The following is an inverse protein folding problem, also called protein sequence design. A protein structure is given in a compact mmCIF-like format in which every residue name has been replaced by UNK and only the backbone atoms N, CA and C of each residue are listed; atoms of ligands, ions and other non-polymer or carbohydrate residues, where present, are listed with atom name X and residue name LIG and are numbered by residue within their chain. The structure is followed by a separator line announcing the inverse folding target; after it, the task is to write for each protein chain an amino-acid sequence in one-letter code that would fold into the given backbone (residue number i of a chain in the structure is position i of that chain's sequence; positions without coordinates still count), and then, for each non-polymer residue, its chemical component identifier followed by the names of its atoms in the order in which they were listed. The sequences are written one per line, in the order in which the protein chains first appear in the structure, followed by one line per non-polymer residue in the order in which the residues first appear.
data_IF_235479778571
#
_entry.id   IF_235479778571
#
_cell.length_a   1.000
_cell.length_b   1.000
_cell.length_c   1.000
_cell.angle_alpha   90.00
_cell.angle_beta   90.00
_cell.angle_gamma   90.00
#
_symmetry.space_group_name_H-M   'P 1'
#
loop_
_entity.id
_entity.type
_entity.pdbx_description
1 polymer ?
#
# COMPACT_ATOMS: atom_id res chain seq x y z
N UNK A 1 5.64 6.43 -2.66
CA UNK A 1 6.08 5.11 -2.81
C UNK A 1 7.42 4.36 -3.14
N UNK A 2 7.83 4.92 -4.24
CA UNK A 2 9.01 4.75 -4.67
C UNK A 2 10.41 5.23 -4.22
N UNK A 3 10.06 6.55 -3.48
CA UNK A 3 10.97 7.20 -2.77
C UNK A 3 11.17 6.64 -1.52
N UNK A 4 9.71 5.92 -0.62
CA UNK A 4 9.56 4.83 0.71
C UNK A 4 10.57 3.96 0.44
N UNK A 5 10.84 3.50 -1.02
CA UNK A 5 11.12 2.10 -1.37
C UNK A 5 12.83 2.59 -1.43
N UNK A 6 13.16 3.75 -1.58
CA UNK A 6 14.51 4.12 -1.46
C UNK A 6 15.20 4.22 -0.40
N UNK A 7 14.24 5.30 0.51
CA UNK A 7 14.56 5.16 2.00
C UNK A 7 14.68 3.73 2.54
N UNK A 8 14.01 2.67 2.18
CA UNK A 8 14.25 1.31 2.85
C UNK A 8 15.48 0.94 1.91
N UNK A 9 16.18 0.98 1.35
CA UNK A 9 17.02 0.56 0.32
C UNK A 9 18.30 1.01 1.36
N UNK A 10 18.31 2.47 1.75
CA UNK A 10 19.29 3.19 2.59
C UNK A 10 19.67 2.48 4.02
N UNK A 11 18.21 2.26 4.09
CA UNK A 11 18.28 1.44 5.44
C UNK A 11 18.73 -0.05 5.22
N UNK A 12 18.62 -0.57 4.52
CA UNK A 12 19.46 -1.65 4.39
C UNK A 12 20.93 -1.98 3.53
N UNK A 13 21.01 -3.61 3.37
CA UNK A 13 22.22 -3.65 2.16
C UNK A 13 22.05 -3.62 1.03
N UNK A 14 20.64 -3.52 0.41
CA UNK A 14 20.02 -3.20 -1.12
C UNK A 14 20.91 -1.81 -1.45
N UNK A 15 20.96 -0.81 -1.15
CA UNK A 15 21.55 0.06 -1.63
C UNK A 15 23.13 -0.23 -2.28
N UNK A 16 23.75 -0.66 -1.36
CA UNK A 16 25.18 -0.66 -1.71
C UNK A 16 25.10 -2.50 -2.47
N UNK A 17 24.59 -3.09 -2.27
CA UNK A 17 24.18 -4.26 -3.63
C UNK A 17 23.84 -3.45 -5.24
N UNK A 18 22.88 -2.44 -5.14
CA UNK A 18 22.20 -1.87 -6.55
C UNK A 18 23.16 -1.39 -6.83
N UNK A 19 24.35 -0.62 -6.15
CA UNK A 19 25.44 0.25 -6.54
C UNK A 19 26.68 -0.91 -7.41
N UNK A 20 26.82 -2.02 -6.51
CA UNK A 20 27.94 -3.05 -6.90
C UNK A 20 27.16 -3.87 -8.58
N UNK A 21 25.94 -4.39 -8.19
CA UNK A 21 25.15 -4.53 -9.37
C UNK A 21 25.07 -3.66 -11.01
N UNK A 22 25.41 -2.47 -10.69
CA UNK A 22 25.30 -1.68 -11.37
C UNK A 22 26.96 -1.97 -12.59
N UNK A 23 27.71 -1.75 -11.61
CA UNK A 23 29.20 -2.32 -11.89
C UNK A 23 29.70 -3.23 -13.18
N UNK A 24 28.89 -4.28 -12.48
CA UNK A 24 28.93 -5.94 -12.78
C UNK A 24 28.02 -6.52 -12.36
N UNK A 25 27.62 -7.54 -12.85
CA UNK A 25 26.68 -8.15 -12.17
C UNK A 25 27.28 -9.37 -10.90
N UNK A 26 25.83 -8.96 -10.20
CA UNK A 26 26.26 -10.14 -8.45
C UNK A 26 26.26 -11.46 -9.14
N UNK A 27 27.13 -12.28 -8.26
CA UNK A 27 27.57 -13.32 -7.73
C UNK A 27 27.17 -14.46 -6.86
N UNK A 28 26.94 -16.03 -6.63
CA UNK A 28 26.38 -16.20 -5.78
C UNK A 28 25.58 -16.00 -4.77
N UNK A 29 26.31 -16.15 -3.24
CA UNK A 29 25.23 -15.02 -1.91
C UNK A 29 25.21 -13.78 -2.51
N UNK A 30 25.60 -12.50 -2.98
CA UNK A 30 25.12 -11.59 -3.14
C UNK A 30 24.27 -11.09 -3.78
N UNK A 31 24.27 -11.85 -4.84
CA UNK A 31 23.15 -12.01 -6.17
C UNK A 31 21.75 -12.80 -5.36
N UNK A 32 21.64 -13.74 -4.35
CA UNK A 32 20.70 -14.29 -3.75
C UNK A 32 20.26 -13.09 -2.18
N UNK A 33 20.79 -12.64 -2.11
CA UNK A 33 20.53 -11.40 -1.24
C UNK A 33 20.14 -10.41 -1.54
N UNK A 34 20.81 -9.90 -3.10
CA UNK A 34 20.29 -8.75 -3.90
C UNK A 34 18.70 -9.01 -4.10
N UNK A 35 18.58 -9.94 -4.70
CA UNK A 35 17.21 -10.56 -5.25
C UNK A 35 16.19 -10.28 -3.65
N UNK A 36 16.56 -11.21 -2.79
CA UNK A 36 15.43 -11.04 -1.70
C UNK A 36 15.08 -9.71 -0.56
N UNK A 37 16.24 -8.49 -0.77
CA UNK A 37 16.02 -7.43 -0.58
C UNK A 37 15.19 -6.33 -1.62
N UNK A 38 15.32 -6.85 -2.86
CA UNK A 38 14.79 -6.20 -3.84
C UNK A 38 13.32 -6.83 -4.01
N UNK A 39 12.86 -7.85 -3.80
CA UNK A 39 11.51 -8.30 -3.75
C UNK A 39 10.90 -7.60 -2.55
N UNK A 40 11.70 -7.73 -1.06
CA UNK A 40 10.82 -6.82 0.30
C UNK A 40 10.63 -5.33 -0.78
N UNK A 41 12.11 -4.47 -0.97
CA UNK A 41 11.52 -3.38 -1.43
C UNK A 41 10.54 -3.25 -2.60
N UNK A 42 10.19 -3.62 -3.44
CA UNK A 42 9.04 -4.31 -3.87
C UNK A 42 7.29 -4.49 -3.07
N UNK A 43 7.96 -5.27 -2.10
CA UNK A 43 6.67 -5.22 -1.32
C UNK A 43 6.29 -4.44 -0.30
N UNK A 44 7.61 -3.20 -0.06
CA UNK A 44 7.21 -1.79 0.84
C UNK A 44 6.92 -1.11 -0.44
N UNK A 45 6.90 -0.88 -1.43
CA UNK A 45 6.42 -0.12 -2.40
C UNK A 45 4.99 -0.46 -2.79
N UNK A 46 4.67 -1.59 -3.00
CA UNK A 46 2.93 -1.89 -3.10
C UNK A 46 2.12 -1.27 -1.73
N UNK A 47 2.78 -1.89 -0.58
CA UNK A 47 2.19 -1.88 1.11
C UNK A 47 2.06 -0.33 1.23
N UNK A 48 3.27 0.73 0.86
CA UNK A 48 3.16 2.22 1.01
C UNK A 48 1.84 2.75 -0.21
N UNK A 49 1.75 2.28 -1.05
CA UNK A 49 0.87 2.50 -2.17
C UNK A 49 -0.50 2.96 -1.41
N UNK A 50 -0.91 1.01 -1.42
CA UNK A 50 -2.13 0.99 -1.16
C UNK A 50 -2.56 1.73 0.28
N UNK A 51 -1.42 2.10 1.06
CA UNK A 51 -2.10 2.76 2.47
C UNK A 51 -2.23 4.02 2.11
N UNK A 52 -1.52 4.66 1.00
CA UNK A 52 -1.75 5.94 0.76
C UNK A 52 -2.98 6.04 0.12
N UNK A 53 -3.38 5.48 -0.64
CA UNK A 53 -4.53 5.12 -1.21
C UNK A 53 -5.52 4.85 -0.17
N UNK A 54 -5.40 3.84 0.91
CA UNK A 54 -6.31 3.87 1.48
C UNK A 54 -6.55 4.81 3.20
N UNK A 55 -6.05 5.64 3.00
CA UNK A 55 -5.51 6.61 4.11
C UNK A 55 -6.56 8.11 3.85
N UNK A 56 -5.52 8.48 2.29
CA UNK A 56 -6.40 9.68 1.63
C UNK A 56 -7.84 9.84 0.91
N UNK A 57 -8.31 8.40 0.46
CA UNK A 57 -9.34 8.40 -0.34
C UNK A 57 -10.11 8.53 0.66
N UNK A 58 -11.29 9.35 0.89
CA UNK A 58 -12.62 9.47 2.09
C UNK A 58 -13.50 9.24 0.73
N UNK A 59 -14.29 8.16 1.51
CA UNK A 59 -15.39 7.51 1.22
C UNK A 59 -16.55 7.17 2.34
N UNK A 60 -17.55 7.60 2.38
CA UNK A 60 -18.59 7.40 3.41
C UNK A 60 -19.69 6.34 2.64
N UNK A 61 -19.23 5.83 0.98
CA UNK A 61 -20.10 4.79 0.71
C UNK A 61 -19.86 3.07 1.02
N UNK A 62 -21.18 2.43 0.53
CA UNK A 62 -21.00 1.09 0.91
C UNK A 62 -20.18 0.34 -0.25
N UNK A 63 -19.17 -0.48 0.53
CA UNK A 63 -17.71 -0.97 -0.46
C UNK A 63 -18.56 -1.89 -1.40
N UNK A 64 -18.43 -2.08 -2.87
CA UNK A 64 -18.86 -3.90 -3.46
C UNK A 64 -18.27 -4.81 -2.83
N UNK A 65 -18.96 -5.90 -2.54
CA UNK A 65 -18.49 -7.19 -2.27
C UNK A 65 -17.38 -7.57 -3.36
N UNK A 66 -17.21 -7.48 -3.65
CA UNK A 66 -17.03 -8.46 -5.56
C UNK A 66 -15.47 -7.49 -5.56
N UNK A 67 -15.11 -6.99 -4.90
CA UNK A 67 -13.51 -6.11 -5.54
C UNK A 67 -12.27 -6.63 -5.52
N UNK A 68 -12.11 -7.29 -6.73
CA UNK A 68 -10.53 -8.11 -6.90
C UNK A 68 -9.72 -7.61 -6.03
N UNK A 69 -8.57 -8.54 -5.17
CA UNK A 69 -7.71 -8.45 -5.15
C UNK A 69 -6.30 -8.02 -5.95
N UNK A 70 -5.08 -7.32 -5.83
CA UNK A 70 -4.47 -7.16 -6.90
C UNK A 70 -3.52 -8.58 -7.51
N UNK A 71 -2.89 -8.43 -8.56
CA UNK A 71 -2.44 -9.23 -9.24
C UNK A 71 -1.08 -9.13 -8.79
N UNK A 72 -0.46 -9.31 -7.60
CA UNK A 72 0.67 -8.59 -6.98
C UNK A 72 1.79 -9.26 -7.98
N UNK A 73 2.86 -7.84 -8.41
CA UNK A 73 4.39 -8.52 -8.60
C UNK A 73 5.40 -7.93 -8.03
N UNK A 74 6.40 -8.82 -7.51
CA UNK A 74 6.73 -8.30 -6.40
C UNK A 74 8.67 -8.64 -7.23
N UNK A 75 9.09 -8.52 -8.27
CA UNK A 75 10.32 -8.43 -8.68
C UNK A 75 10.90 -7.03 -9.07
N UNK A 76 9.96 -5.98 -9.13
CA UNK A 76 11.03 -4.87 -8.77
C UNK A 76 9.54 -3.90 -8.03
N UNK A 77 10.68 -2.92 -7.10
CA UNK A 77 9.05 -1.41 -6.84
C UNK A 77 8.35 -0.95 -7.99
N UNK A 78 8.99 -1.23 -9.43
CA UNK A 78 8.07 -0.37 -10.01
C UNK A 78 6.97 -1.64 -10.50
N UNK A 79 7.38 -2.82 -10.57
CA UNK A 79 6.31 -3.89 -11.17
C UNK A 79 5.34 -3.94 -10.16
N UNK A 80 5.86 -3.70 -8.59
CA UNK A 80 4.86 -3.66 -7.55
C UNK A 80 3.74 -2.72 -7.76
N UNK A 81 4.33 -1.62 -8.22
CA UNK A 81 3.59 -0.14 -8.09
C UNK A 81 2.42 -0.30 -9.26
N UNK A 82 3.70 -0.78 -10.64
CA UNK A 82 2.25 -1.21 -11.84
C UNK A 82 1.22 -1.99 -11.56
N UNK A 83 1.38 -2.95 -10.62
CA UNK A 83 0.29 -4.31 -10.28
C UNK A 83 -1.04 -3.24 -9.21
N UNK A 84 -0.43 -2.75 -8.31
CA UNK A 84 -1.74 -1.65 -7.88
C UNK A 84 -2.30 -0.53 -8.58
N UNK A 85 -1.61 -0.11 -9.53
CA UNK A 85 -1.98 0.65 -10.32
C UNK A 85 -3.31 -0.17 -11.35
N UNK A 86 -2.66 -1.65 -12.14
CA UNK A 86 -3.65 -1.83 -12.74
C UNK A 86 -4.82 -2.29 -11.76
N UNK A 87 -4.40 -3.09 -10.92
CA UNK A 87 -5.70 -3.46 -9.99
C UNK A 87 -6.94 -2.70 -9.77
N UNK A 88 -6.68 -1.22 -9.46
CA UNK A 88 -7.08 0.32 -8.98
C UNK A 88 -7.95 0.52 -10.49
N UNK A 89 -7.09 0.63 -11.87
CA UNK A 89 -7.76 0.90 -13.08
C UNK A 89 -9.15 0.05 -12.95
N UNK A 90 -8.40 -1.53 -13.00
CA UNK A 90 -10.08 -2.61 -13.48
C UNK A 90 -11.48 -2.29 -11.83
N UNK A 91 -10.66 -2.01 -10.66
CA UNK A 91 -11.61 -1.64 -9.65
C UNK A 91 -12.65 -0.46 -10.03
N UNK A 92 -12.01 0.67 -10.27
CA UNK A 92 -12.69 1.87 -10.40
C UNK A 92 -13.71 2.02 -12.05
N UNK A 93 -13.07 0.90 -12.93
CA UNK A 93 -13.85 0.50 -14.05
C UNK A 93 -15.15 0.28 -14.26
N UNK A 94 -15.90 1.51 -15.00
CA UNK A 94 -17.68 1.39 -14.68
C UNK A 94 -18.40 2.31 -13.50
N UNK A 95 -17.33 3.24 -13.03
CA UNK A 95 -18.12 3.72 -11.76
C UNK A 95 -19.20 4.69 -12.31
N UNK A 96 -20.15 4.40 -11.77
CA UNK A 96 -21.29 5.28 -11.71
C UNK A 96 -21.25 7.08 -11.93
N UNK A 97 -20.04 7.75 -10.85
CA UNK A 97 -19.84 8.65 -10.51
C UNK A 97 -18.79 8.87 -9.41
N UNK A 98 -18.05 9.65 -9.36
CA UNK A 98 -17.26 10.00 -8.66
C UNK A 98 -17.33 9.40 -6.82
N UNK A 99 -18.56 9.67 -6.88
CA UNK A 99 -18.77 9.02 -5.31
C UNK A 99 -18.54 7.38 -5.52
N UNK A 100 -18.97 6.58 -6.22
CA UNK A 100 -18.91 5.19 -6.94
C UNK A 100 -17.57 4.60 -7.00
N UNK A 101 -16.79 5.89 -7.87
CA UNK A 101 -14.70 6.27 -7.85
C UNK A 101 -14.37 6.20 -6.47
N UNK A 102 -14.63 6.69 -6.12
CA UNK A 102 -14.07 6.85 -4.47
C UNK A 102 -14.21 5.54 -3.31
N UNK A 103 -15.19 5.28 -3.60
CA UNK A 103 -15.94 4.19 -2.78
C UNK A 103 -15.11 2.69 -2.78
N UNK A 104 -15.30 2.39 -4.59
CA UNK A 104 -14.58 1.70 -5.51
C UNK A 104 -12.96 1.58 -5.20
N UNK A 105 -12.67 2.56 -5.65
CA UNK A 105 -11.07 3.14 -4.86
C UNK A 105 -10.40 2.17 -3.51
N UNK A 106 -11.15 3.22 -2.16
CA UNK A 106 -10.97 2.59 -1.27
C UNK A 106 -11.13 1.37 -0.84
N UNK A 107 -12.21 0.68 -1.50
CA UNK A 107 -12.67 -0.43 -1.20
C UNK A 107 -11.07 -1.44 -1.33
N UNK A 108 -11.19 -1.07 -2.86
CA UNK A 108 -9.35 -1.81 -3.57
C UNK A 108 -8.80 -1.41 -2.60
N UNK A 109 -8.10 -0.72 -1.93
CA UNK A 109 -7.14 -0.06 -1.00
C UNK A 109 -6.96 -0.77 -0.20
N UNK A 110 -8.40 -1.53 0.87
CA UNK A 110 -8.25 -2.20 1.93
C UNK A 110 -8.23 -3.90 1.19
N UNK A 111 -8.73 -3.74 0.04
CA UNK A 111 -8.16 -5.65 -0.49
C UNK A 111 -7.04 -5.77 -0.79
N UNK A 112 -5.76 -4.51 -1.11
CA UNK A 112 -5.07 -4.77 -1.31
C UNK A 112 -4.03 -4.93 -0.21
N UNK A 113 -3.96 -4.22 1.02
CA UNK A 113 -3.79 -4.06 2.30
C UNK A 113 -3.91 -5.15 3.07
N UNK A 114 -5.24 -6.22 3.03
CA UNK A 114 -5.46 -7.14 3.81
C UNK A 114 -4.13 -8.15 3.22
N UNK A 115 -4.55 -8.46 1.73
CA UNK A 115 -3.80 -9.09 0.52
C UNK A 115 -2.35 -9.48 1.13
N UNK A 116 -1.46 -8.03 1.15
CA UNK A 116 -0.20 -7.52 1.40
C UNK A 116 0.18 -7.90 3.01
N UNK A 117 -0.32 -7.80 4.10
CA UNK A 117 -0.57 -8.29 5.15
C UNK A 117 -0.18 -9.56 5.42
N UNK A 118 -1.88 -10.80 4.69
CA UNK A 118 -1.69 -12.35 4.65
C UNK A 118 0.10 -12.80 3.90
N UNK A 119 0.22 -11.65 3.28
CA UNK A 119 2.16 -12.07 2.76
C UNK A 119 3.28 -11.68 3.12
N UNK A 120 2.86 -10.76 4.20
CA UNK A 120 4.40 -10.54 5.30
C UNK A 120 4.88 -11.88 5.72
N UNK A 121 4.90 -12.40 5.96
CA UNK A 121 5.68 -13.79 6.14
C UNK A 121 6.28 -14.52 5.16
N UNK A 122 6.22 -13.92 3.64
CA UNK A 122 7.26 -14.34 2.23
C UNK A 122 7.98 -13.62 2.03
N UNK A 123 8.17 -12.50 3.04
CA UNK A 123 9.60 -11.44 3.02
C UNK A 123 10.11 -11.47 4.01
N UNK A 124 11.96 -11.49 3.70
CA UNK A 124 12.97 -11.20 4.67
C UNK A 124 13.43 -10.27 4.26
N UNK A 125 13.79 -9.26 5.51
CA UNK A 125 14.79 -8.52 5.78
C UNK A 125 14.30 -7.12 4.99
N UNK A 126 12.84 -7.71 5.57
CA UNK A 126 11.91 -6.38 5.95
C UNK A 126 11.96 -5.37 7.08
N UNK A 127 12.78 -6.15 8.25
CA UNK A 127 13.06 -5.54 9.95
C UNK A 127 13.28 -3.80 9.43
N UNK A 128 14.01 -2.84 8.91
CA UNK A 128 14.41 -1.63 8.70
C UNK A 128 13.15 -1.20 8.03
N UNK A 129 12.38 -1.54 7.76
CA UNK A 129 10.74 -1.08 7.36
C UNK A 129 9.81 -1.27 8.76
N UNK A 130 9.87 -2.28 9.42
CA UNK A 130 8.96 -2.53 10.27
C UNK A 130 9.01 -1.20 11.67
N UNK A 131 10.42 -0.94 11.56
CA UNK A 131 10.56 0.64 12.21
C UNK A 131 10.88 1.56 12.37
N UNK A 132 10.30 1.63 10.74
CA UNK A 132 10.34 3.21 10.00
C UNK A 132 8.93 4.12 10.70
N UNK A 133 9.35 5.04 11.09
CA UNK A 133 8.31 6.24 10.99
C UNK A 133 8.59 7.38 9.88
N UNK A 134 7.54 7.25 9.21
CA UNK A 134 7.96 8.45 7.60
C UNK A 134 6.18 8.88 7.83
N UNK A 135 6.52 10.32 7.83
CA UNK A 135 5.21 11.23 7.70
C UNK A 135 5.67 12.10 6.25
N UNK A 136 4.93 12.21 5.28
CA UNK A 136 4.58 13.02 4.73
C UNK A 136 3.71 13.93 4.85
N UNK A 137 4.48 15.26 4.76
CA UNK A 137 3.43 16.88 5.72
C UNK A 137 2.27 17.58 4.84
N UNK A 138 2.94 17.24 3.23
CA UNK A 138 2.36 17.80 2.45
C UNK A 138 0.47 17.22 2.41
N UNK A 139 0.52 15.57 2.67
CA UNK A 139 -0.56 15.16 2.19
C UNK A 139 -1.32 15.03 3.97
N UNK A 140 -0.55 15.31 4.88
CA UNK A 140 -1.11 14.51 6.41
C UNK A 140 -1.07 13.12 6.18
N UNK A 141 -0.01 12.35 5.66
CA UNK A 141 -0.30 10.63 5.30
C UNK A 141 1.25 10.53 6.56
N UNK A 142 0.88 9.20 6.85
CA UNK A 142 1.84 8.62 8.11
C UNK A 142 2.07 6.97 7.63
N UNK A 143 2.94 6.28 7.81
CA UNK A 143 3.83 4.76 7.92
C UNK A 143 4.42 4.47 8.86
N UNK A 144 4.09 3.62 9.52
CA UNK A 144 4.59 3.49 10.80
C UNK A 144 4.90 2.33 10.62
N UNK A 145 5.38 1.55 9.92
CA UNK A 145 5.67 0.82 9.43
C UNK A 145 4.41 -0.36 8.77
N UNK A 146 4.61 -1.73 8.86
CA UNK A 146 3.34 -1.87 8.55
C UNK A 146 1.93 -1.82 9.49
N UNK A 147 2.06 -0.86 10.17
CA UNK A 147 0.51 -0.83 10.99
C UNK A 147 -0.30 0.18 9.91
N UNK A 148 -1.91 -0.12 9.83
CA UNK A 148 -2.55 -0.06 9.09
C UNK A 148 -3.36 1.46 10.08
N UNK A 149 -2.85 2.32 9.85
CA UNK A 149 -3.93 3.96 10.67
C UNK A 149 -4.73 3.30 9.78
N UNK A 150 -6.04 3.63 10.75
CA UNK A 150 -7.56 4.16 10.31
C UNK A 150 -7.32 4.73 9.20
N UNK A 151 -8.14 5.03 8.22
CA UNK A 151 -8.67 6.17 6.84
C UNK A 151 -9.39 7.09 8.01
N UNK A 152 -9.59 8.11 7.17
CA UNK A 152 -10.40 9.55 8.09
C UNK A 152 -11.54 8.98 8.30
N UNK A 153 -11.79 9.33 10.02
CA UNK A 153 -12.92 8.77 10.78
C UNK A 153 -13.98 8.69 10.16
N UNK A 154 -14.80 8.25 9.91
CA UNK A 154 -16.32 8.35 9.58
C UNK A 154 -16.82 9.35 10.34
N UNK A 155 -18.13 10.40 10.19
CA UNK A 155 -18.66 11.32 11.02
C UNK A 155 -19.41 10.47 12.27
N UNK A 156 -19.40 10.16 13.15
CA UNK A 156 -20.38 9.73 13.93
C UNK A 156 -21.66 9.55 13.72
N UNK A 157 -22.57 8.51 13.48
CA UNK A 157 -23.98 8.54 13.16
C UNK A 157 -24.65 9.07 14.25
N UNK A 158 -25.34 10.34 14.07
CA UNK A 158 -26.32 10.59 15.45
C UNK A 158 -27.21 10.74 15.03
N UNK A 159 -28.12 9.32 15.66
CA UNK A 159 -29.60 9.20 15.50
C UNK A 159 -30.41 10.02 16.31
N UNK A 160 -30.43 11.33 15.22
CA UNK A 160 -32.19 11.97 16.02
C UNK A 160 -33.49 11.12 16.36
N UNK A 161 -33.45 10.87 17.87
CA UNK A 161 -35.00 10.21 17.75
C UNK A 161 -35.96 11.42 17.60
N UNK A 162 -37.28 11.03 17.13
CA UNK A 162 -37.87 12.36 16.92
C UNK A 162 -38.84 12.07 18.24
N UNK A 163 -39.41 13.05 18.65
CA UNK A 163 -40.29 12.99 19.74
C UNK A 163 -41.42 12.41 19.78
N UNK A 164 -41.85 11.77 21.03
CA UNK A 164 -43.20 10.99 20.81
C UNK A 164 -44.58 12.57 19.40
N UNK A 165 -44.48 13.66 19.95
CA UNK A 165 -45.43 14.41 19.54
C UNK A 165 -45.23 14.63 18.00
N UNK A 166 -43.99 14.18 17.44
CA UNK A 166 -44.03 14.46 15.85
C UNK A 166 -43.58 13.14 15.63
N UNK A 167 -44.29 12.30 15.77
CA UNK A 167 -44.99 10.91 14.17
C UNK A 167 -46.06 10.90 14.33
#
# INVERSE_FOLDING_TARGET
ALAISDVFAEGSDLESLKAKNARAPLEGDEAATFKKLLSASAYVSAFSLASYLFQLIDSDGEAPNDTPEPDFLFDTPQDAVKSIVAGLDKAIAGAKDDADLMTRARAFARVAIDGLLARKGRFDGIGPFENAHIRIDVDDFTLDGFDVAPGKRSKPLVMTFKKPEEV
#
